data_IF_802363404753
#
_entry.id   IF_802363404753
#
_cell.length_a   1.000
_cell.length_b   1.000
_cell.length_c   1.000
_cell.angle_alpha   90.00
_cell.angle_beta   90.00
_cell.angle_gamma   90.00
#
_symmetry.space_group_name_H-M   'P 1'
#
loop_
_entity.id
_entity.type
_entity.pdbx_description
1 polymer ?
#
# COMPACT_ATOMS: atom_id res chain seq x y z
N UNK A 1 -21.35 -2.75 16.25
CA UNK A 1 -20.63 -1.78 16.23
C UNK A 1 -21.53 -0.51 16.84
N UNK A 2 -20.34 0.35 17.34
CA UNK A 2 -21.32 1.79 17.55
C UNK A 2 -21.69 2.71 16.69
N UNK A 3 -21.87 3.53 17.16
CA UNK A 3 -22.73 4.32 16.31
C UNK A 3 -21.31 5.61 15.49
N UNK A 4 -21.17 5.71 14.42
CA UNK A 4 -19.97 6.25 13.40
C UNK A 4 -20.16 7.59 14.61
N UNK A 5 -18.39 7.74 14.58
CA UNK A 5 -18.74 9.61 15.21
C UNK A 5 -18.48 10.62 13.72
N UNK A 6 -18.59 10.22 12.51
CA UNK A 6 -18.86 10.72 11.47
C UNK A 6 -19.25 9.97 10.37
N UNK A 7 -20.98 10.45 10.00
CA UNK A 7 -20.97 9.73 8.85
C UNK A 7 -21.40 10.81 7.68
N UNK A 8 -20.50 10.27 6.42
CA UNK A 8 -20.83 11.59 5.39
C UNK A 8 -21.82 10.32 4.34
N UNK A 9 -22.55 10.85 3.04
CA UNK A 9 -23.29 10.34 2.71
C UNK A 9 -22.43 8.71 1.60
N UNK A 10 -21.14 8.56 1.51
CA UNK A 10 -20.70 7.44 0.74
C UNK A 10 -19.52 6.80 1.85
N UNK A 11 -19.24 7.52 3.18
CA UNK A 11 -18.08 6.81 4.22
C UNK A 11 -19.34 7.21 5.57
N UNK A 12 -18.40 6.08 5.89
CA UNK A 12 -18.67 6.26 8.07
C UNK A 12 -17.35 6.12 8.76
N UNK A 13 -16.97 7.04 9.83
CA UNK A 13 -15.64 6.83 10.43
C UNK A 13 -15.90 6.85 11.55
N UNK A 14 -15.23 5.73 11.88
CA UNK A 14 -15.24 4.85 13.35
C UNK A 14 -14.25 5.15 14.05
N UNK A 15 -14.19 6.00 15.13
CA UNK A 15 -13.40 6.10 16.17
C UNK A 15 -13.46 4.78 17.40
N UNK A 16 -12.05 4.10 16.98
CA UNK A 16 -12.50 2.51 18.10
C UNK A 16 -11.35 1.48 17.59
N UNK A 17 -11.05 1.21 18.43
CA UNK A 17 -9.78 0.08 17.95
C UNK A 17 -10.00 -0.94 16.83
N UNK A 18 -9.47 -0.80 16.06
CA UNK A 18 -9.87 -1.16 14.44
C UNK A 18 -10.15 -2.74 14.71
N UNK A 19 -9.59 -4.26 16.09
CA UNK A 19 -9.95 -5.66 15.98
C UNK A 19 -11.17 -4.99 16.37
N UNK A 20 -11.84 -4.09 17.46
CA UNK A 20 -12.94 -4.84 18.03
C UNK A 20 -13.98 -3.96 16.50
N UNK A 21 -13.58 -2.87 16.32
CA UNK A 21 -14.33 -2.80 15.43
C UNK A 21 -14.72 -3.81 14.15
N UNK A 22 -13.61 -4.63 13.78
CA UNK A 22 -13.57 -5.56 12.55
C UNK A 22 -14.53 -6.59 13.42
N UNK A 23 -14.22 -7.14 14.60
CA UNK A 23 -15.59 -8.13 15.29
C UNK A 23 -16.55 -7.64 14.89
N UNK A 24 -16.93 -6.23 15.11
CA UNK A 24 -18.26 -5.75 15.64
C UNK A 24 -19.11 -5.68 14.23
N UNK A 25 -18.19 -4.96 12.94
CA UNK A 25 -18.70 -5.20 11.81
C UNK A 25 -19.40 -7.00 11.47
N UNK A 26 -18.38 -7.74 11.55
CA UNK A 26 -18.52 -8.95 11.15
C UNK A 26 -19.54 -9.41 12.00
N UNK A 27 -20.01 -9.51 13.20
CA UNK A 27 -21.46 -9.96 13.97
C UNK A 27 -22.43 -9.68 13.36
N UNK A 28 -22.48 -7.79 12.94
CA UNK A 28 -23.48 -7.88 11.94
C UNK A 28 -23.43 -7.71 10.43
N UNK A 29 -22.34 -7.84 9.91
CA UNK A 29 -23.05 -8.41 8.46
C UNK A 29 -21.90 -9.31 7.83
N UNK A 30 -21.26 -10.23 8.54
CA UNK A 30 -20.30 -11.18 8.21
C UNK A 30 -19.07 -10.40 7.55
N UNK A 31 -18.42 -11.46 6.71
CA UNK A 31 -17.39 -11.27 5.70
C UNK A 31 -18.05 -10.12 4.71
N UNK A 32 -17.60 -8.76 4.91
CA UNK A 32 -18.72 -8.03 3.95
C UNK A 32 -18.11 -7.16 3.53
N UNK A 33 -16.26 -6.87 3.73
CA UNK A 33 -15.14 -6.12 2.94
C UNK A 33 -14.52 -5.99 1.95
N UNK A 34 -14.88 -5.40 0.73
CA UNK A 34 -14.53 -5.83 -0.34
C UNK A 34 -13.26 -5.38 -0.68
N UNK A 35 -12.69 -4.30 -0.26
CA UNK A 35 -10.83 -4.21 -0.21
C UNK A 35 -10.74 -3.33 0.90
N UNK A 36 -9.53 -3.66 1.69
CA UNK A 36 -9.05 -3.37 2.86
C UNK A 36 -7.70 -2.57 2.22
N UNK A 37 -7.38 -1.31 2.28
CA UNK A 37 -5.97 -0.08 2.49
C UNK A 37 -5.40 0.23 3.95
N UNK A 38 -4.50 -0.46 3.96
CA UNK A 38 -3.65 0.29 5.62
C UNK A 38 -2.29 0.26 5.38
N UNK A 39 -1.92 1.30 6.37
CA UNK A 39 -0.80 1.12 6.91
C UNK A 39 -0.59 0.88 7.71
N UNK A 40 0.38 -0.51 8.48
CA UNK A 40 0.61 -0.89 10.07
C UNK A 40 1.27 -0.19 10.50
N UNK A 41 1.72 0.01 11.87
CA UNK A 41 2.58 0.64 12.84
C UNK A 41 3.59 -0.29 12.20
N UNK A 42 4.99 0.04 12.53
CA UNK A 42 6.19 -0.41 12.04
C UNK A 42 6.55 -1.18 13.22
N UNK A 43 6.37 -1.94 13.79
CA UNK A 43 6.99 -2.18 14.88
C UNK A 43 7.19 -0.98 16.34
N UNK A 44 8.00 -1.38 16.57
CA UNK A 44 8.34 -0.57 17.56
C UNK A 44 8.91 0.62 17.32
N UNK A 45 9.29 1.16 16.30
CA UNK A 45 9.89 2.27 15.53
C UNK A 45 9.28 3.60 15.90
N UNK A 46 8.14 3.70 15.90
CA UNK A 46 7.62 4.70 16.42
C UNK A 46 6.32 4.51 17.12
N UNK A 47 5.74 5.26 18.32
CA UNK A 47 5.34 5.24 19.56
C UNK A 47 4.41 6.40 19.53
N UNK A 48 2.54 5.96 18.99
CA UNK A 48 1.81 6.44 18.54
C UNK A 48 1.14 7.43 19.59
N UNK A 49 0.79 6.37 20.91
CA UNK A 49 -0.21 7.05 21.88
C UNK A 49 0.31 6.39 23.33
N UNK A 50 0.34 6.64 24.26
CA UNK A 50 0.41 5.91 25.80
C UNK A 50 -0.88 4.91 25.64
N UNK A 51 -1.67 4.73 25.06
CA UNK A 51 -2.75 3.42 25.21
C UNK A 51 -1.66 1.96 25.08
N UNK A 52 -2.04 1.42 26.13
CA UNK A 52 -1.84 0.08 26.14
C UNK A 52 -1.80 -1.08 24.29
N UNK A 53 -3.08 -0.65 24.09
CA UNK A 53 -3.79 -0.89 23.31
C UNK A 53 -2.74 -0.37 21.76
N UNK A 54 -1.87 0.38 21.61
CA UNK A 54 -1.37 0.81 20.78
C UNK A 54 0.08 -0.05 20.73
N UNK A 55 -0.27 -0.76 18.72
CA UNK A 55 0.69 -1.93 18.58
C UNK A 55 2.42 -1.40 18.19
N UNK A 56 2.22 0.33 18.06
CA UNK A 56 3.52 0.87 18.56
C UNK A 56 4.15 0.94 19.61
N UNK A 57 3.40 0.61 20.67
CA UNK A 57 3.93 0.39 22.65
C UNK A 57 4.42 -0.94 22.52
N UNK A 58 4.80 -1.75 21.91
CA UNK A 58 4.92 -3.09 21.87
C UNK A 58 6.61 -3.45 22.38
N UNK A 59 7.03 -3.83 23.42
CA UNK A 59 8.39 -3.92 24.15
C UNK A 59 9.49 -4.75 22.93
N UNK A 60 8.92 -5.46 22.25
CA UNK A 60 9.72 -5.79 21.12
C UNK A 60 9.15 -6.29 19.78
N UNK A 61 9.93 -6.64 19.04
CA UNK A 61 8.82 -7.62 17.43
C UNK A 61 8.19 -8.22 17.88
N UNK A 62 8.63 -9.46 18.27
CA UNK A 62 7.91 -10.09 19.03
C UNK A 62 6.88 -10.18 19.96
N UNK A 63 6.53 -8.90 20.54
CA UNK A 63 5.74 -8.63 21.53
C UNK A 63 4.83 -7.66 20.25
N UNK A 64 4.73 -7.35 19.01
CA UNK A 64 4.73 -6.58 18.34
C UNK A 64 4.11 -7.38 17.50
N UNK A 65 4.98 -8.67 17.05
CA UNK A 65 3.86 -10.04 15.72
C UNK A 65 2.71 -10.52 16.92
N UNK A 66 3.00 -10.94 18.19
CA UNK A 66 2.01 -11.93 19.12
C UNK A 66 0.95 -10.85 18.72
N UNK A 67 0.59 -9.18 19.36
CA UNK A 67 -0.34 -8.83 18.84
C UNK A 67 -1.10 -8.42 17.69
N UNK A 68 -0.09 -8.66 16.87
CA UNK A 68 -0.69 -8.04 15.49
C UNK A 68 -0.89 -9.24 15.00
N UNK A 69 -1.14 -10.74 15.67
CA UNK A 69 -1.81 -11.80 15.25
C UNK A 69 -3.46 -11.51 14.97
N UNK A 70 -3.89 -10.74 16.34
CA UNK A 70 -5.12 -10.85 16.52
C UNK A 70 -5.77 -9.98 15.41
N UNK A 71 -5.36 -8.65 14.63
CA UNK A 71 -5.72 -7.88 13.44
C UNK A 71 -5.65 -8.64 12.48
N UNK A 72 -4.70 -9.69 11.48
CA UNK A 72 -4.62 -10.33 11.04
C UNK A 72 -6.17 -11.30 11.09
N UNK A 73 -6.23 -11.64 12.03
CA UNK A 73 -7.14 -13.23 12.05
C UNK A 73 -8.40 -12.01 12.29
N UNK A 74 -8.62 -11.35 12.50
CA UNK A 74 -9.73 -10.09 12.61
C UNK A 74 -10.33 -10.21 10.93
N UNK A 75 -9.14 -9.66 10.25
CA UNK A 75 -8.96 -9.15 9.03
C UNK A 75 -9.35 -10.19 8.01
N UNK A 76 -8.89 -10.94 8.42
CA UNK A 76 -9.49 -12.37 7.68
C UNK A 76 -10.69 -12.99 7.84
N UNK A 77 -11.55 -13.25 8.72
CA UNK A 77 -12.90 -13.19 9.30
C UNK A 77 -13.59 -11.96 8.41
N UNK A 78 -13.40 -10.62 8.60
CA UNK A 78 -14.48 -9.61 7.78
C UNK A 78 -14.07 -9.42 6.39
N UNK A 79 -12.92 -9.86 5.78
CA UNK A 79 -12.60 -10.04 4.12
C UNK A 79 -13.67 -10.86 3.06
N UNK A 80 -14.43 -10.52 2.27
CA UNK A 80 -15.08 -11.37 1.36
C UNK A 80 -14.35 -12.33 0.68
N UNK A 81 -14.48 -13.32 0.46
CA UNK A 81 -13.69 -14.33 -0.26
C UNK A 81 -13.46 -14.25 -1.46
N UNK A 82 -12.42 -14.14 -1.89
CA UNK A 82 -11.42 -13.73 -3.19
C UNK A 82 -11.23 -12.61 -3.16
N UNK A 83 -11.54 -11.81 -2.24
CA UNK A 83 -11.14 -10.04 -2.06
C UNK A 83 -9.64 -9.90 -1.63
N UNK A 84 -9.18 -9.06 -1.59
CA UNK A 84 -7.92 -8.18 -1.27
C UNK A 84 -7.66 -7.42 -0.42
N UNK A 85 -6.76 -7.31 0.88
CA UNK A 85 -6.52 -6.31 1.54
C UNK A 85 -4.91 -6.21 1.07
N UNK A 86 -4.44 -4.79 1.26
CA UNK A 86 -3.19 -4.14 1.24
C UNK A 86 -3.11 -4.01 2.12
N UNK A 87 -1.77 -4.48 2.67
CA UNK A 87 -0.77 -3.81 3.77
C UNK A 87 0.10 -3.23 3.69
N UNK A 88 0.46 -2.18 4.17
CA UNK A 88 1.76 -0.93 3.69
C UNK A 88 2.55 -0.91 5.03
N UNK A 89 3.81 -1.34 4.56
CA UNK A 89 4.69 -1.87 5.29
C UNK A 89 5.91 -1.46 4.62
N UNK A 90 7.81 -1.64 5.77
CA UNK A 90 9.05 -1.41 5.33
C UNK A 90 9.24 -2.30 6.64
N UNK A 91 10.67 -2.63 5.91
CA UNK A 91 11.74 -3.47 7.00
C UNK A 91 12.39 -2.67 7.82
N UNK A 92 12.81 -2.53 8.76
CA UNK A 92 13.13 -2.52 9.75
C UNK A 92 14.71 -2.15 9.93
N UNK A 93 15.21 -0.99 10.16
CA UNK A 93 16.50 -0.62 10.05
C UNK A 93 17.16 -1.07 11.69
N UNK A 94 18.20 -2.25 11.84
CA UNK A 94 18.78 -2.40 12.61
C UNK A 94 19.97 -1.32 13.36
N UNK A 95 20.31 -1.02 14.77
CA UNK A 95 20.91 -0.25 15.54
C UNK A 95 22.01 -0.40 15.79
N UNK A 96 23.09 -0.45 15.93
CA UNK A 96 24.67 -0.62 16.73
C UNK A 96 24.23 -0.74 18.70
N UNK A 97 23.54 0.38 19.06
CA UNK A 97 23.28 0.47 19.91
C UNK A 97 22.20 -0.26 20.84
N UNK A 98 21.18 -0.87 20.11
CA UNK A 98 19.75 -1.60 20.30
C UNK A 98 20.68 -3.12 20.47
N UNK A 99 20.96 -3.48 19.14
CA UNK A 99 20.75 -4.67 18.41
C UNK A 99 22.35 -5.39 18.03
N UNK A 100 23.17 -4.43 18.36
CA UNK A 100 24.62 -5.20 18.26
C UNK A 100 25.04 -4.96 16.96
N UNK A 101 24.94 -4.64 15.99
CA UNK A 101 24.94 -4.92 14.53
C UNK A 101 24.27 -3.40 13.92
N UNK A 102 24.39 -2.98 12.53
CA UNK A 102 23.85 -2.43 11.51
C UNK A 102 23.39 -3.31 10.77
N UNK A 103 22.12 -3.56 10.22
CA UNK A 103 21.25 -4.38 9.19
C UNK A 103 19.45 -4.01 9.51
N UNK A 104 18.89 -5.11 8.33
CA UNK A 104 17.68 -5.17 8.24
C UNK A 104 17.10 -5.79 9.62
N UNK A 105 16.12 -5.98 10.23
CA UNK A 105 15.25 -6.95 10.25
C UNK A 105 14.21 -7.12 9.27
N UNK A 106 13.58 -8.18 9.26
CA UNK A 106 12.59 -9.09 8.06
C UNK A 106 11.43 -8.86 8.23
N UNK A 107 10.57 -7.69 8.81
CA UNK A 107 9.64 -7.18 9.23
C UNK A 107 8.01 -7.69 8.25
N UNK A 108 8.69 -6.99 6.90
CA UNK A 108 7.91 -7.71 5.98
C UNK A 108 7.44 -9.16 5.58
N UNK A 109 8.70 -9.60 5.75
CA UNK A 109 8.17 -11.54 5.53
C UNK A 109 7.80 -11.78 7.29
N UNK A 110 8.04 -11.04 7.87
CA UNK A 110 7.25 -11.51 9.39
C UNK A 110 5.81 -11.23 9.60
N UNK A 111 5.12 -9.65 8.60
CA UNK A 111 3.81 -9.87 8.44
C UNK A 111 2.98 -10.92 7.73
N UNK A 112 3.83 -10.85 6.27
CA UNK A 112 3.39 -12.13 5.86
C UNK A 112 3.36 -13.50 6.41
N UNK A 113 4.15 -13.84 7.25
CA UNK A 113 4.11 -15.27 7.83
C UNK A 113 2.81 -14.86 9.02
N UNK A 114 1.74 -13.96 9.44
CA UNK A 114 1.20 -13.40 10.25
C UNK A 114 -0.14 -13.67 9.41
N UNK A 115 -0.40 -12.93 8.44
CA UNK A 115 -1.24 -13.01 7.77
C UNK A 115 -1.92 -14.71 6.68
N UNK A 116 -0.44 -15.19 6.95
CA UNK A 116 -0.67 -16.78 5.89
C UNK A 116 -1.07 -17.54 6.98
N UNK A 117 -0.70 -17.40 8.22
CA UNK A 117 -1.12 -18.09 9.65
C UNK A 117 -2.64 -18.01 9.77
N UNK A 118 -3.17 -16.39 9.77
CA UNK A 118 -4.41 -16.00 10.12
C UNK A 118 -5.49 -16.99 8.50
N UNK A 119 -4.68 -17.56 7.68
CA UNK A 119 -5.39 -18.27 6.30
C UNK A 119 -5.94 -17.40 5.41
N UNK A 120 -4.93 -16.44 5.71
CA UNK A 120 -4.62 -15.67 3.92
C UNK A 120 -3.99 -15.88 3.10
N UNK A 121 -4.34 -15.54 1.89
CA UNK A 121 -3.24 -16.07 0.21
C UNK A 121 -2.41 -14.90 0.38
N UNK A 122 -1.04 -15.49 0.44
CA UNK A 122 -0.37 -13.90 0.35
C UNK A 122 -0.41 -14.38 -1.63
N UNK A 123 -1.02 -12.86 -1.77
CA UNK A 123 -0.94 -13.05 -3.27
C UNK A 123 0.28 -12.12 -3.78
N UNK A 124 0.39 -11.17 -4.00
CA UNK A 124 1.65 -10.22 -4.38
C UNK A 124 2.60 -9.46 -3.29
N UNK A 125 3.53 -8.70 -3.90
CA UNK A 125 4.11 -7.74 -3.36
C UNK A 125 4.12 -6.73 -4.49
N UNK A 126 4.66 -5.10 -3.91
CA UNK A 126 5.01 -4.17 -5.04
C UNK A 126 6.06 -3.57 -3.87
N UNK A 127 7.43 -2.79 -4.73
CA UNK A 127 7.97 -2.59 -3.80
C UNK A 127 7.91 -0.98 -4.39
N UNK A 128 7.76 -0.15 -3.14
CA UNK A 128 7.41 1.28 -3.53
C UNK A 128 8.91 2.22 -3.12
N UNK A 129 9.23 2.96 -4.38
CA UNK A 129 10.69 3.24 -4.54
C UNK A 129 10.93 4.31 -3.70
N UNK A 130 12.15 4.67 -3.10
CA UNK A 130 12.31 6.15 -2.30
C UNK A 130 13.39 6.13 -2.44
N UNK A 131 14.06 7.97 -2.96
CA UNK A 131 15.03 8.49 -3.35
C UNK A 131 15.71 8.15 -2.21
N UNK A 132 17.50 7.49 -2.02
CA UNK A 132 18.48 6.90 -1.04
C UNK A 132 18.93 8.28 -0.73
N UNK A 133 19.05 9.21 -1.91
CA UNK A 133 19.70 10.92 -0.78
C UNK A 133 18.11 11.88 0.52
N UNK A 134 17.51 11.24 0.00
CA UNK A 134 16.12 11.85 0.31
C UNK A 134 15.87 11.32 1.85
N UNK A 135 16.09 9.73 1.98
CA UNK A 135 16.27 9.11 3.10
C UNK A 135 16.99 9.13 3.59
N UNK A 136 18.57 9.74 3.43
CA UNK A 136 19.89 9.59 4.08
C UNK A 136 19.86 11.02 4.65
N UNK A 137 19.43 12.37 4.04
CA UNK A 137 18.98 13.19 4.91
C UNK A 137 18.06 12.93 5.88
N UNK A 138 16.37 12.42 5.93
CA UNK A 138 15.84 12.57 7.00
C UNK A 138 16.18 11.46 8.07
N UNK A 139 17.03 10.20 7.74
CA UNK A 139 17.57 9.55 8.61
C UNK A 139 18.96 9.69 9.34
N UNK A 140 19.50 10.31 8.64
CA UNK A 140 20.93 10.43 9.07
C UNK A 140 21.85 8.85 9.19
N UNK A 141 21.05 7.55 8.42
CA UNK A 141 21.60 6.45 8.79
C UNK A 141 23.12 6.35 8.55
N UNK A 142 23.84 6.25 9.48
CA UNK A 142 25.11 5.60 9.19
C UNK A 142 25.92 4.97 7.56
N UNK A 143 25.29 3.75 7.79
CA UNK A 143 25.21 2.87 6.49
C UNK A 143 24.88 3.71 4.94
N UNK A 144 23.64 4.65 5.14
CA UNK A 144 23.18 4.78 4.31
C UNK A 144 23.70 6.53 3.64
N UNK A 145 24.76 6.40 4.33
CA UNK A 145 25.49 8.07 3.79
C UNK A 145 26.18 7.68 2.85
N UNK A 146 26.39 8.79 1.85
CA UNK A 146 27.12 8.27 0.77
C UNK A 146 28.77 8.14 1.11
N UNK A 147 28.84 9.41 2.44
CA UNK A 147 30.86 9.20 2.13
C UNK A 147 31.09 7.64 3.12
N UNK A 148 29.95 7.25 3.21
CA UNK A 148 30.39 5.48 3.74
C UNK A 148 30.88 4.82 2.60
N UNK A 149 30.59 5.10 1.54
CA UNK A 149 31.35 4.43 0.11
C UNK A 149 32.71 4.35 0.61
N UNK A 150 33.55 5.67 0.99
CA UNK A 150 35.01 6.11 0.56
C UNK A 150 35.50 5.49 2.20
N UNK A 151 34.91 4.89 3.03
CA UNK A 151 35.09 4.65 3.89
C UNK A 151 34.94 3.26 4.44
N UNK A 152 34.28 2.66 3.95
CA UNK A 152 34.20 1.24 4.00
C UNK A 152 32.73 1.02 3.64
N UNK A 153 33.00 0.27 2.38
CA UNK A 153 31.80 0.21 1.36
C UNK A 153 31.07 -0.70 1.63
N UNK A 154 31.69 -2.00 2.03
CA UNK A 154 30.97 -2.94 2.84
C UNK A 154 29.96 -2.79 4.20
N UNK A 155 30.31 -1.28 4.93
CA UNK A 155 29.35 -1.33 5.36
C UNK A 155 28.15 -0.31 5.14
N UNK A 156 28.05 0.13 3.07
CA UNK A 156 27.49 1.00 3.09
C UNK A 156 25.91 0.02 2.53
N UNK A 157 24.72 0.61 3.11
CA UNK A 157 23.37 0.14 3.28
C UNK A 157 22.84 0.52 1.68
N UNK A 158 22.00 -0.27 1.03
CA UNK A 158 20.99 0.64 0.42
C UNK A 158 19.71 0.90 0.92
N UNK A 159 19.19 2.21 -0.16
CA UNK A 159 18.32 3.04 0.76
C UNK A 159 16.91 1.35 1.31
N UNK A 160 15.76 2.23 1.58
CA UNK A 160 14.78 0.79 2.42
C UNK A 160 14.07 1.29 0.86
N UNK A 161 13.31 0.35 0.47
CA UNK A 161 12.04 0.91 -0.19
C UNK A 161 10.87 0.38 0.84
N UNK A 162 9.51 1.37 0.74
CA UNK A 162 8.57 0.58 1.26
C UNK A 162 7.76 -0.85 0.29
N UNK A 163 7.07 -1.34 1.20
CA UNK A 163 6.32 -2.14 0.32
C UNK A 163 4.92 -2.30 0.49
N UNK A 164 3.73 -2.71 -0.65
CA UNK A 164 3.12 -2.93 -0.09
C UNK A 164 2.65 -4.26 -0.62
N UNK A 165 2.35 -5.09 0.72
CA UNK A 165 1.60 -6.54 0.65
C UNK A 165 0.45 -6.68 0.23
N UNK A 166 0.30 -7.32 -0.90
CA UNK A 166 -1.49 -7.82 -1.28
C UNK A 166 -1.69 -9.28 -0.64
N UNK A 167 -2.94 -9.42 0.15
CA UNK A 167 -3.50 -10.54 0.58
C UNK A 167 -4.83 -11.34 0.34
N UNK A 168 -5.25 -11.89 -0.20
CA UNK A 168 -6.36 -12.33 -0.80
C UNK A 168 -7.21 -13.56 0.39
N UNK A 169 -8.41 -13.26 0.87
CA UNK A 169 -9.38 -13.61 1.48
C UNK A 169 -9.39 -15.24 1.05
N UNK A 170 -9.40 -16.71 1.50
CA UNK A 170 -9.82 -17.96 0.43
C UNK A 170 -10.84 -17.91 -0.23
N UNK A 171 -10.91 -18.34 -1.32
CA UNK A 171 -12.37 -18.95 -1.51
C UNK A 171 -12.88 -18.14 -3.11
N UNK A 172 -13.84 -18.36 -3.64
CA UNK A 172 -13.67 -17.26 -4.48
C UNK A 172 -15.13 -16.21 -4.27
N UNK A 173 -14.39 -15.38 -5.48
CA UNK A 173 -15.35 -14.57 -5.89
C UNK A 173 -16.24 -13.82 -5.80
N UNK A 174 -17.51 -14.08 -5.86
CA UNK A 174 -18.98 -14.70 -6.11
C UNK A 174 -19.20 -12.95 -7.39
N UNK A 175 -18.61 -12.03 -6.54
CA UNK A 175 -18.74 -10.78 -7.15
C UNK A 175 -17.59 -9.62 -8.02
N UNK A 176 -17.37 -10.35 -8.77
CA UNK A 176 -16.22 -10.36 -9.99
C UNK A 176 -15.85 -8.44 -10.48
N UNK A 177 -14.59 -8.09 -9.54
CA UNK A 177 -13.98 -6.95 -10.13
C UNK A 177 -13.97 -6.75 -11.64
N UNK A 178 -15.09 -6.48 -12.39
CA UNK A 178 -14.81 -6.51 -13.95
C UNK A 178 -14.49 -5.16 -14.49
N UNK A 179 -12.91 -4.36 -13.92
CA UNK A 179 -12.75 -3.29 -15.29
C UNK A 179 -13.31 -3.23 -16.49
N UNK A 180 -14.31 -2.51 -16.85
CA UNK A 180 -14.68 -2.79 -18.36
C UNK A 180 -13.99 -1.90 -19.38
N UNK A 181 -12.39 -1.77 -19.01
CA UNK A 181 -11.77 -1.06 -19.48
C UNK A 181 -10.83 -1.91 -20.53
N UNK A 182 -10.94 -2.67 -20.69
CA UNK A 182 -10.15 -3.68 -22.05
C UNK A 182 -11.48 -3.71 -22.71
N UNK A 183 -11.61 -2.53 -23.51
CA UNK A 183 -12.25 -2.52 -24.39
C UNK A 183 -12.34 -4.05 -25.30
N UNK A 184 -13.06 -5.07 -24.78
CA UNK A 184 -13.37 -6.08 -25.93
C UNK A 184 -14.43 -6.13 -26.04
N UNK A 185 -14.98 -4.85 -26.53
CA UNK A 185 -15.72 -5.05 -28.11
C UNK A 185 -14.96 -5.62 -28.97
N UNK A 186 -15.41 -5.84 -29.97
CA UNK A 186 -14.12 -6.45 -30.64
C UNK A 186 -12.73 -5.74 -31.56
N UNK A 187 -13.49 -4.47 -31.39
CA UNK A 187 -12.22 -3.26 -31.65
C UNK A 187 -11.34 -2.95 -30.66
N UNK A 188 -11.32 -3.03 -29.31
CA UNK A 188 -10.72 -2.89 -28.02
C UNK A 188 -9.26 -3.16 -28.10
N UNK A 189 -9.06 -4.25 -28.29
CA UNK A 189 -7.10 -4.98 -28.41
C UNK A 189 -6.66 -4.04 -29.24
N UNK A 190 -7.16 -3.94 -30.56
CA UNK A 190 -6.74 -3.09 -31.93
C UNK A 190 -6.38 -2.05 -31.56
N UNK A 191 -6.57 -1.20 -30.55
CA UNK A 191 -6.95 0.28 -30.37
C UNK A 191 -5.57 0.44 -29.01
N UNK A 192 -5.54 -0.22 -28.62
CA UNK A 192 -4.21 -0.71 -26.91
C UNK A 192 -2.94 -1.21 -28.48
N UNK A 193 -3.01 -1.89 -29.10
CA UNK A 193 -2.21 -2.08 -30.32
C UNK A 193 -1.93 -0.85 -30.99
N UNK A 194 -3.08 -0.17 -31.56
CA UNK A 194 -2.53 0.87 -32.56
C UNK A 194 -2.00 2.55 -31.20
N UNK A 195 -2.93 2.37 -29.97
CA UNK A 195 -1.60 3.52 -29.53
C UNK A 195 -0.22 3.28 -29.10
N UNK A 196 0.44 2.10 -28.73
CA UNK A 196 1.45 1.42 -28.65
C UNK A 196 2.31 1.94 -30.00
N UNK A 197 1.91 1.58 -31.13
CA UNK A 197 2.13 1.48 -32.50
C UNK A 197 2.38 2.71 -32.80
N UNK A 198 1.25 3.93 -32.96
CA UNK A 198 1.22 4.56 -33.11
C UNK A 198 2.18 5.93 -32.56
N UNK A 199 2.63 5.25 -30.86
CA UNK A 199 3.83 6.11 -30.28
C UNK A 199 5.55 5.84 -30.53
N UNK A 200 5.46 4.85 -31.31
CA UNK A 200 6.31 3.89 -31.38
C UNK A 200 6.94 4.43 -32.70
N UNK A 201 6.01 4.43 -33.96
CA UNK A 201 5.97 4.84 -34.75
C UNK A 201 6.28 6.53 -34.89
N UNK A 202 6.25 7.32 -34.18
CA UNK A 202 6.54 8.30 -34.11
C UNK A 202 7.79 8.68 -33.59
N UNK A 203 8.49 7.72 -32.44
CA UNK A 203 9.48 7.46 -32.04
C UNK A 203 10.61 7.32 -33.01
N UNK A 204 10.07 6.58 -34.32
CA UNK A 204 10.92 6.03 -35.01
C UNK A 204 10.60 7.34 -36.22
N UNK A 205 10.25 8.33 -36.26
CA UNK A 205 10.20 9.00 -37.38
C UNK A 205 9.38 8.95 -38.51
N UNK A 206 8.34 7.49 -38.66
CA UNK A 206 8.05 7.09 -39.24
C UNK A 206 6.00 7.33 -39.75
N UNK A 207 6.01 8.80 -38.36
CA UNK A 207 4.58 9.50 -38.13
C UNK A 207 4.62 10.73 -37.98
N UNK A 208 4.23 11.58 -39.07
CA UNK A 208 4.16 12.82 -38.96
C UNK A 208 3.61 13.47 -37.33
N UNK A 209 3.31 12.96 -36.42
CA UNK A 209 2.89 13.50 -35.44
C UNK A 209 2.28 12.38 -34.59
N UNK A 210 2.66 12.55 -33.14
CA UNK A 210 2.10 12.52 -31.83
C UNK A 210 0.68 12.65 -31.99
N UNK A 211 -0.16 10.97 -31.99
CA UNK A 211 -1.64 11.67 -31.72
C UNK A 211 -1.58 12.47 -29.71
N UNK A 212 -1.88 13.42 -29.91
CA UNK A 212 -2.27 14.02 -28.44
C UNK A 212 -3.22 13.00 -28.12
N UNK A 213 -2.78 13.47 -26.25
CA UNK A 213 -3.87 12.38 -24.96
C UNK A 213 -5.19 12.78 -25.87
N UNK A 214 -5.63 13.69 -26.16
CA UNK A 214 -6.85 14.65 -26.42
C UNK A 214 -7.18 13.90 -27.58
N UNK A 215 -6.70 13.65 -28.80
CA UNK A 215 -7.16 12.83 -29.94
C UNK A 215 -6.77 11.33 -30.04
N UNK A 216 -6.46 10.89 -28.33
CA UNK A 216 -6.72 9.74 -28.08
C UNK A 216 -7.69 9.37 -27.35
N UNK A 217 -8.22 10.35 -26.19
CA UNK A 217 -9.12 10.03 -25.65
C UNK A 217 -10.61 10.61 -26.23
N UNK A 218 -10.67 11.12 -27.64
CA UNK A 218 -11.64 11.37 -28.38
C UNK A 218 -11.84 10.11 -29.23
N UNK A 219 -11.17 8.93 -29.57
CA UNK A 219 -10.73 7.76 -30.23
C UNK A 219 -11.70 6.84 -29.10
N UNK A 220 -11.25 7.13 -27.93
CA UNK A 220 -11.50 6.01 -26.68
C UNK A 220 -12.06 6.63 -25.95
N UNK A 221 -13.81 7.13 -26.09
CA UNK A 221 -14.26 7.66 -24.56
C UNK A 221 -14.82 6.70 -23.63
N UNK A 222 -14.26 5.31 -23.33
CA UNK A 222 -14.74 4.63 -22.28
C UNK A 222 -13.50 3.45 -22.18
N UNK A 223 -12.18 3.74 -22.12
CA UNK A 223 -11.56 3.27 -21.75
C UNK A 223 -10.58 3.51 -20.61
N UNK A 224 -11.40 3.19 -19.30
CA UNK A 224 -11.09 3.44 -17.94
C UNK A 224 -9.92 3.20 -17.84
N UNK A 225 -9.47 1.90 -18.42
CA UNK A 225 -8.13 1.45 -18.21
C UNK A 225 -7.35 0.44 -19.38
N UNK A 226 -6.69 1.30 -19.83
CA UNK A 226 -5.62 0.60 -20.72
C UNK A 226 -4.64 -0.22 -20.54
N UNK A 227 -3.80 -0.48 -21.34
CA UNK A 227 -2.68 -1.59 -20.64
C UNK A 227 -1.58 -0.96 -20.51
N UNK A 228 -1.10 0.22 -20.94
CA UNK A 228 -0.20 1.37 -20.46
C UNK A 228 -0.79 1.38 -19.04
N UNK A 229 -1.74 2.14 -18.64
CA UNK A 229 -2.28 2.25 -17.37
C UNK A 229 -2.20 0.82 -16.25
N UNK A 230 -2.22 -0.11 -16.68
CA UNK A 230 -2.46 -1.35 -16.52
C UNK A 230 -1.05 -1.58 -16.09
N UNK A 231 0.32 -1.31 -16.91
CA UNK A 231 1.17 -1.57 -16.77
C UNK A 231 2.10 -1.12 -15.49
N UNK A 232 1.48 0.68 -15.68
CA UNK A 232 1.89 1.65 -14.80
C UNK A 232 1.57 0.59 -13.00
N UNK A 233 0.35 0.44 -12.73
CA UNK A 233 -0.31 0.02 -11.96
C UNK A 233 0.07 -1.62 -11.58
N UNK A 234 -0.28 -2.60 -12.28
CA UNK A 234 0.99 -3.76 -12.30
C UNK A 234 2.12 -3.97 -11.80
N UNK A 235 3.05 -2.64 -12.47
CA UNK A 235 4.37 -2.82 -12.30
C UNK A 235 4.41 -3.21 -10.66
N UNK A 236 5.75 -4.45 -10.49
CA UNK A 236 6.39 -5.13 -9.55
C UNK A 236 7.11 -3.50 -8.58
N UNK A 237 7.53 -2.57 -8.92
CA UNK A 237 8.03 -1.62 -8.76
C UNK A 237 7.50 -0.37 -8.62
N UNK A 238 6.79 0.54 -8.01
CA UNK A 238 6.11 1.91 -8.30
C UNK A 238 7.66 2.62 -8.07
N UNK A 239 7.84 3.61 -8.65
CA UNK A 239 8.94 4.44 -8.58
C UNK A 239 8.37 6.11 -8.90
N UNK A 240 7.18 6.52 -9.08
CA UNK A 240 6.54 7.67 -9.61
C UNK A 240 5.72 7.86 -8.05
N UNK A 241 5.60 7.31 -7.21
CA UNK A 241 4.87 7.82 -5.96
C UNK A 241 5.38 9.04 -5.05
N UNK A 242 4.79 10.27 -5.15
CA UNK A 242 4.76 11.39 -5.24
C UNK A 242 4.95 11.39 -3.49
N UNK A 243 5.60 11.09 -2.74
CA UNK A 243 5.82 10.97 -1.07
C UNK A 243 5.46 12.06 -0.43
N UNK A 244 5.23 13.50 -0.74
CA UNK A 244 4.20 14.87 -0.07
C UNK A 244 2.72 14.71 -0.69
N UNK A 245 2.27 13.78 -1.45
CA UNK A 245 1.10 14.03 -1.36
C UNK A 245 0.55 12.53 -0.61
N UNK A 246 -0.21 13.38 0.68
CA UNK A 246 -0.50 12.78 1.66
C UNK A 246 -2.19 13.27 2.15
N UNK A 247 -2.80 12.64 3.20
CA UNK A 247 -3.96 13.44 3.48
C UNK A 247 -3.66 14.88 4.21
N UNK A 248 -4.47 16.16 3.90
CA UNK A 248 -4.81 17.61 4.33
C UNK A 248 -4.57 16.91 6.11
N UNK A 249 -4.26 18.25 6.21
CA UNK A 249 -4.54 17.81 8.05
C UNK A 249 -3.80 16.68 9.29
N UNK A 250 -3.07 16.03 8.47
CA UNK A 250 -2.28 15.07 9.64
C UNK A 250 -1.72 16.15 10.48
N UNK A 251 -0.55 17.04 10.02
CA UNK A 251 -0.05 17.79 11.10
C UNK A 251 -1.21 18.50 12.38
N UNK A 252 -2.38 18.99 11.96
CA UNK A 252 -3.11 19.37 13.52
C UNK A 252 -4.22 18.35 14.15
N UNK A 253 -4.21 16.61 13.50
CA UNK A 253 -5.10 15.70 14.05
C UNK A 253 -4.46 14.83 14.86
N UNK A 254 -3.76 15.45 16.07
CA UNK A 254 -3.23 15.27 17.45
C UNK A 254 -4.04 15.36 18.55
N UNK A 255 -4.13 14.82 19.89
CA UNK A 255 -4.63 15.08 20.86
C UNK A 255 -3.19 15.94 21.51
N UNK A 256 -3.28 16.47 22.52
CA UNK A 256 -1.82 17.26 23.54
C UNK A 256 -1.23 16.59 23.64
N UNK A 257 -1.17 15.04 24.06
CA UNK A 257 -0.08 14.26 23.93
C UNK A 257 0.13 13.00 23.34
N UNK A 258 -0.28 12.97 21.96
CA UNK A 258 -0.14 12.04 20.99
C UNK A 258 1.22 12.23 20.19
N UNK A 259 1.86 11.37 19.59
CA UNK A 259 2.96 11.95 19.02
C UNK A 259 2.67 12.32 17.21
N UNK A 260 3.16 12.99 16.67
CA UNK A 260 2.75 13.64 15.24
C UNK A 260 2.70 12.07 14.16
N UNK A 261 1.73 12.00 13.64
CA UNK A 261 1.68 10.55 12.77
C UNK A 261 3.04 11.08 11.73
N UNK A 262 4.46 10.03 11.79
CA UNK A 262 5.50 10.64 10.95
C UNK A 262 5.38 10.13 9.50
N UNK A 263 4.43 9.21 9.27
CA UNK A 263 4.78 8.19 7.72
C UNK A 263 3.19 8.02 7.80
N UNK A 264 2.08 9.62 7.01
CA UNK A 264 1.02 9.07 6.61
C UNK A 264 1.23 8.34 5.06
N UNK A 265 0.62 7.47 4.99
CA UNK A 265 0.34 6.44 3.69
C UNK A 265 0.23 7.69 2.27
N UNK A 266 0.70 7.52 1.53
CA UNK A 266 0.56 8.15 0.23
C UNK A 266 -0.43 8.40 -0.80
N UNK A 267 -1.01 8.86 -0.72
CA UNK A 267 -2.44 8.92 -1.80
C UNK A 267 -2.32 8.23 -3.29
N UNK A 268 -1.75 8.75 -3.68
CA UNK A 268 -1.18 7.60 -4.99
C UNK A 268 -1.22 6.41 -4.85
N UNK A 269 -0.81 5.62 -3.13
CA UNK A 269 -0.51 3.81 -3.12
C UNK A 269 -1.76 3.67 -3.04
N UNK A 270 -2.68 4.40 -2.27
CA UNK A 270 -4.32 4.12 -1.69
C UNK A 270 -4.98 3.90 -3.22
N UNK A 271 -4.82 5.03 -3.79
CA UNK A 271 -5.26 5.19 -5.18
C UNK A 271 -5.45 3.76 -6.06
N UNK A 272 -3.89 3.68 -6.68
CA UNK A 272 -3.64 2.36 -7.21
C UNK A 272 -4.14 1.39 -6.58
N UNK A 273 -4.38 0.61 -5.47
CA UNK A 273 -4.45 0.06 -4.48
C UNK A 273 -6.50 -0.29 -5.25
N UNK A 274 -6.89 0.83 -4.31
CA UNK A 274 -8.06 0.74 -5.10
C UNK A 274 -8.42 0.35 -6.72
N UNK A 275 -8.07 1.19 -7.58
CA UNK A 275 -7.87 0.61 -8.88
C UNK A 275 -7.70 -0.66 -9.47
N UNK A 276 -6.67 -1.34 -8.49
CA UNK A 276 -6.48 -2.41 -8.80
C UNK A 276 -7.58 -3.60 -8.45
N UNK A 277 -8.14 -3.12 -6.87
CA UNK A 277 -8.67 -4.10 -6.15
C UNK A 277 -10.17 -4.05 -5.90
N UNK A 278 -10.76 -3.01 -6.44
CA UNK A 278 -11.97 -2.53 -6.15
C UNK A 278 -12.78 -1.66 -7.45
N UNK A 279 -13.90 -1.81 -7.34
CA UNK A 279 -15.23 -1.14 -8.30
C UNK A 279 -15.77 -0.20 -7.71
N UNK A 280 -16.26 0.79 -8.36
CA UNK A 280 -17.79 1.34 -7.77
C UNK A 280 -18.57 0.81 -7.04
N UNK A 281 -19.18 1.16 -5.61
CA UNK A 281 -20.09 0.46 -4.77
C UNK A 281 -19.40 0.07 -4.49
N UNK A 282 -18.11 -0.91 -4.10
CA UNK A 282 -17.33 -1.27 -3.02
C UNK A 282 -17.16 -0.86 -1.92
#
# INVERSE_FOLDING_TARGET
>A
MKQPEYQGKWFALHNSDCIEGMHALYEQRGASVDCMVTSIPFGDLFVYSDNERDLGNAGSGDDFLRQYRFFAEALARVMKPGRVACIHVTDLPTRKGKHGYIGLEDFSGAVIKAHQAAGMIYHSRVTIWKDPVVEMQRTKALGLLHAQIRKDSAMNRIGMPDYMLMFRAPGENPDKINHAAYGRDKDGAHLYIARAWLKEMHRQGLASATPSDDDIAALLPHIEFDVMEWQKLASPVWMDINQGKVLNGWRGAKAENDEKHVCPLQLDVIERCLRLYSKPGD
#
